data_IF_732110543503
#
_entry.id   IF_732110543503
#
_cell.length_a   1.000
_cell.length_b   1.000
_cell.length_c   1.000
_cell.angle_alpha   90.00
_cell.angle_beta   90.00
_cell.angle_gamma   90.00
#
_symmetry.space_group_name_H-M   'P 1'
#
loop_
_entity.id
_entity.type
_entity.pdbx_description
1 polymer ?
#
# COMPACT_ATOMS: atom_id res chain seq x y z
N UNK A 1 -9.67 26.90 16.38
CA UNK A 1 -8.57 26.28 17.58
C UNK A 1 -8.00 25.08 16.66
N UNK A 2 -7.01 25.26 16.73
CA UNK A 2 -5.41 23.96 16.70
C UNK A 2 -5.78 23.11 17.34
N UNK A 3 -5.65 21.55 16.70
CA UNK A 3 -5.74 20.43 16.91
C UNK A 3 -4.28 20.29 17.49
N UNK A 4 -4.51 19.79 18.85
CA UNK A 4 -2.81 18.92 19.47
C UNK A 4 -2.33 18.03 18.84
N UNK A 5 -1.42 17.29 19.15
CA UNK A 5 -0.98 16.14 18.91
C UNK A 5 -1.68 14.79 19.35
N UNK A 6 -2.17 14.88 20.83
CA UNK A 6 -2.97 13.58 21.15
C UNK A 6 -4.51 13.80 20.65
N UNK A 7 -5.42 15.26 20.41
CA UNK A 7 -6.18 15.04 19.79
C UNK A 7 -5.98 14.93 18.41
N UNK A 8 -5.38 15.03 17.51
CA UNK A 8 -5.12 14.41 16.28
C UNK A 8 -4.82 12.75 16.51
N UNK A 9 -3.67 12.10 17.20
CA UNK A 9 -3.96 11.14 17.66
C UNK A 9 -4.99 9.72 17.66
N UNK A 10 -5.84 11.04 18.94
CA UNK A 10 -7.25 10.15 19.32
C UNK A 10 -8.18 10.03 18.03
N UNK A 11 -8.18 10.96 17.40
CA UNK A 11 -9.37 11.25 15.98
C UNK A 11 -8.67 10.19 14.99
N UNK A 12 -7.45 10.14 14.46
CA UNK A 12 -7.11 8.98 13.70
C UNK A 12 -7.22 7.55 14.93
N UNK A 13 -6.91 7.14 15.90
CA UNK A 13 -7.06 5.75 16.25
C UNK A 13 -8.44 5.66 16.23
N UNK A 14 -9.46 6.76 16.56
CA UNK A 14 -10.88 6.40 16.24
C UNK A 14 -11.80 6.28 15.22
N UNK A 15 -10.73 6.52 14.17
CA UNK A 15 -11.23 6.31 12.65
C UNK A 15 -11.61 4.77 12.42
N UNK A 16 -10.29 4.10 12.77
CA UNK A 16 -9.82 2.89 12.38
C UNK A 16 -8.57 2.08 12.93
N UNK A 17 -7.60 3.13 13.84
CA UNK A 17 -6.79 2.21 14.14
C UNK A 17 -6.89 1.45 15.33
N UNK A 18 -8.53 1.40 16.36
CA UNK A 18 -8.48 0.44 17.37
C UNK A 18 -8.26 -0.55 17.54
N UNK A 19 -7.74 -1.34 18.16
CA UNK A 19 -7.66 -2.83 18.34
C UNK A 19 -5.79 -3.05 19.20
N UNK A 20 -5.90 -4.30 19.63
CA UNK A 20 -5.02 -4.78 20.74
C UNK A 20 -3.86 -5.16 19.19
N UNK A 21 -2.33 -5.81 19.72
CA UNK A 21 -2.09 -6.38 18.93
C UNK A 21 -2.32 -7.35 18.10
N UNK A 22 -3.16 -8.44 18.46
CA UNK A 22 -3.58 -9.46 17.89
C UNK A 22 -4.85 -9.03 17.09
N UNK A 23 -5.56 -8.27 17.53
CA UNK A 23 -6.54 -7.60 16.87
C UNK A 23 -5.79 -7.13 15.26
N UNK A 24 -5.32 -5.91 15.75
CA UNK A 24 -4.35 -5.84 14.30
C UNK A 24 -3.79 -6.85 13.29
N UNK A 25 -2.87 -7.70 13.70
CA UNK A 25 -2.60 -8.63 13.10
C UNK A 25 -3.44 -9.56 12.14
N UNK A 26 -4.75 -9.58 13.28
CA UNK A 26 -5.92 -10.27 12.77
C UNK A 26 -6.43 -9.50 11.01
N UNK A 27 -6.27 -7.96 11.64
CA UNK A 27 -7.04 -7.21 10.43
C UNK A 27 -6.13 -7.45 9.45
N UNK A 28 -4.82 -7.24 9.42
CA UNK A 28 -3.85 -7.52 8.56
C UNK A 28 -4.04 -8.06 7.60
N UNK A 29 -3.57 -9.61 8.35
CA UNK A 29 -3.56 -10.68 7.83
C UNK A 29 -5.14 -11.13 6.74
N UNK A 30 -6.16 -10.23 6.78
CA UNK A 30 -6.98 -11.06 5.85
C UNK A 30 -6.76 -10.22 4.58
N UNK A 31 -6.07 -9.60 4.82
CA UNK A 31 -5.40 -8.97 3.05
C UNK A 31 -4.45 -9.94 2.52
N UNK A 32 -4.34 -10.79 3.15
CA UNK A 32 -2.64 -12.24 2.35
C UNK A 32 -3.48 -13.16 1.42
N UNK A 33 -5.74 -13.12 1.15
CA UNK A 33 -5.54 -13.93 -0.02
C UNK A 33 -5.31 -13.31 -1.44
N UNK A 34 -5.97 -12.16 -0.54
CA UNK A 34 -6.13 -10.71 -1.93
C UNK A 34 -4.85 -10.59 -2.39
N UNK A 35 -3.88 -10.39 -1.75
CA UNK A 35 -2.69 -9.91 -2.36
C UNK A 35 -2.03 -11.25 -3.09
N UNK A 36 -2.66 -12.79 -2.43
CA UNK A 36 -2.05 -13.45 -2.92
C UNK A 36 -2.39 -14.23 -4.15
N UNK A 37 -3.95 -14.19 -4.48
CA UNK A 37 -4.41 -14.08 -5.58
C UNK A 37 -4.07 -12.87 -6.78
N UNK A 38 -3.71 -11.61 -6.18
CA UNK A 38 -3.48 -10.72 -7.56
C UNK A 38 -1.36 -11.22 -7.62
N UNK A 39 -0.73 -11.63 -6.97
CA UNK A 39 0.63 -11.91 -6.63
C UNK A 39 0.40 -13.43 -8.02
N UNK A 40 -0.13 -14.40 -7.44
CA UNK A 40 -0.32 -15.48 -8.21
C UNK A 40 -0.19 -15.37 -10.06
N UNK A 41 -0.98 -14.18 -10.41
CA UNK A 41 -1.72 -13.95 -11.87
C UNK A 41 -0.48 -13.14 -12.06
N UNK A 42 0.74 -12.48 -11.70
CA UNK A 42 2.14 -12.59 -11.59
C UNK A 42 3.33 -13.01 -11.37
N UNK A 43 3.10 -13.93 -11.13
CA UNK A 43 4.56 -15.26 -11.06
C UNK A 43 5.44 -15.31 -11.83
N UNK A 44 5.14 -15.49 -13.21
CA UNK A 44 5.54 -15.51 -14.50
C UNK A 44 6.19 -13.97 -14.77
N UNK A 45 5.54 -12.93 -13.98
CA UNK A 45 6.42 -11.50 -14.62
C UNK A 45 7.91 -11.19 -15.04
N UNK A 46 8.45 -10.87 -16.01
CA UNK A 46 9.46 -10.21 -15.79
C UNK A 46 9.33 -9.04 -16.05
N UNK A 47 8.36 -8.08 -15.64
CA UNK A 47 8.43 -6.73 -15.86
C UNK A 47 9.32 -5.81 -14.93
N UNK A 48 9.89 -4.85 -15.31
CA UNK A 48 10.65 -3.45 -14.37
C UNK A 48 9.55 -2.95 -13.76
N UNK A 49 10.10 -1.94 -12.99
CA UNK A 49 9.48 -0.51 -12.18
C UNK A 49 8.32 -0.36 -13.31
N UNK A 50 7.34 0.03 -12.85
CA UNK A 50 6.13 0.72 -13.39
C UNK A 50 6.32 2.00 -13.77
N UNK A 51 6.35 3.33 -14.62
CA UNK A 51 6.28 4.22 -15.26
C UNK A 51 5.76 5.07 -13.29
N UNK A 52 5.07 4.79 -12.72
CA UNK A 52 4.85 5.92 -11.79
C UNK A 52 5.97 5.20 -10.08
N UNK A 53 6.45 4.17 -9.92
CA UNK A 53 7.85 3.93 -9.56
C UNK A 53 8.86 4.93 -9.47
N UNK A 54 9.05 4.63 -10.97
CA UNK A 54 10.28 5.37 -11.63
C UNK A 54 10.32 6.67 -11.15
N UNK A 55 8.69 7.39 -11.57
CA UNK A 55 8.77 9.05 -11.20
C UNK A 55 8.49 8.85 -9.77
N UNK A 56 8.17 8.47 -9.07
CA UNK A 56 8.71 8.68 -7.42
C UNK A 56 9.91 8.62 -7.44
N UNK A 57 10.68 7.43 -7.67
CA UNK A 57 11.75 7.41 -7.15
C UNK A 57 12.92 8.50 -7.78
N UNK A 58 12.88 9.12 -9.15
CA UNK A 58 12.86 10.41 -9.38
C UNK A 58 12.93 11.46 -8.64
N UNK A 59 11.90 11.54 -8.68
CA UNK A 59 11.65 12.72 -7.46
C UNK A 59 11.92 12.98 -5.79
N UNK A 60 12.57 11.64 -5.41
CA UNK A 60 13.15 11.50 -4.00
C UNK A 60 14.33 11.35 -4.43
N UNK A 61 15.31 10.88 -5.53
CA UNK A 61 16.52 11.27 -5.83
C UNK A 61 16.61 12.96 -6.18
N UNK A 62 16.09 13.50 -6.82
CA UNK A 62 16.16 14.76 -7.11
C UNK A 62 15.75 15.67 -6.19
N UNK A 63 15.44 15.53 -4.84
CA UNK A 63 14.70 15.87 -3.33
C UNK A 63 16.21 15.19 -2.80
N UNK A 64 17.36 14.64 -3.30
CA UNK A 64 18.70 14.84 -2.55
C UNK A 64 18.33 13.59 -1.30
N UNK A 65 17.60 12.44 -1.38
CA UNK A 65 17.10 11.72 -0.47
C UNK A 65 17.48 10.63 -0.86
N UNK A 66 17.71 10.36 -2.12
CA UNK A 66 18.28 8.69 -2.59
C UNK A 66 19.14 8.84 -2.80
N UNK A 67 20.40 8.53 -1.98
CA UNK A 67 22.09 8.56 -2.26
C UNK A 67 22.70 7.27 -2.78
N UNK A 68 23.41 7.19 -3.86
CA UNK A 68 24.02 5.78 -4.23
C UNK A 68 24.32 5.62 -3.20
N UNK A 69 24.49 4.05 -2.96
CA UNK A 69 24.77 3.31 -1.77
C UNK A 69 24.05 3.27 -1.05
N UNK A 70 23.24 4.16 -0.50
CA UNK A 70 22.23 4.15 0.59
C UNK A 70 21.12 2.97 0.83
N UNK A 71 21.00 2.57 2.00
CA UNK A 71 19.92 2.18 1.83
C UNK A 71 18.50 1.63 2.49
N UNK A 72 17.42 1.60 2.06
CA UNK A 72 15.86 1.56 2.19
C UNK A 72 15.89 0.16 2.58
N UNK A 73 14.57 0.73 3.02
CA UNK A 73 13.35 -0.31 3.46
C UNK A 73 12.25 -0.13 2.88
N UNK A 74 11.52 -0.96 2.34
CA UNK A 74 10.44 -0.71 1.94
C UNK A 74 9.99 -2.03 2.20
N UNK A 75 8.85 -1.28 2.84
CA UNK A 75 7.52 -2.16 4.21
C UNK A 75 6.07 -2.63 3.61
N UNK A 76 5.76 -3.06 3.06
CA UNK A 76 5.05 -3.87 2.47
C UNK A 76 4.99 -3.73 1.24
N UNK A 77 5.85 -4.20 0.62
CA UNK A 77 6.70 -4.14 -0.76
C UNK A 77 5.99 -4.83 -2.05
N UNK A 78 5.06 -5.87 -1.28
CA UNK A 78 3.90 -6.54 -2.48
C UNK A 78 5.37 -7.23 -3.37
N UNK A 79 4.39 -6.88 -4.83
CA UNK A 79 5.27 -7.15 -5.44
C UNK A 79 6.37 -6.54 -6.35
N UNK A 80 6.89 -5.60 -5.27
CA UNK A 80 8.32 -4.81 -5.67
C UNK A 80 7.79 -3.46 -6.86
N UNK A 81 6.78 -3.04 -6.73
CA UNK A 81 6.89 -1.88 -8.05
C UNK A 81 8.09 -0.67 -7.93
N UNK A 82 8.08 -0.29 -6.45
CA UNK A 82 9.08 0.39 -6.22
C UNK A 82 10.19 -0.31 -5.66
N UNK A 83 10.33 -0.82 -5.11
CA UNK A 83 11.57 -1.77 -4.81
C UNK A 83 12.67 -2.13 -5.84
N UNK A 84 12.34 -2.20 -7.30
CA UNK A 84 12.98 -1.97 -8.60
C UNK A 84 12.95 -1.21 -8.61
N UNK A 85 12.36 -0.28 -8.62
CA UNK A 85 12.76 1.63 -9.18
C UNK A 85 13.81 2.11 -8.14
N UNK A 86 13.76 2.24 -6.74
CA UNK A 86 14.70 2.08 -5.96
C UNK A 86 16.24 1.42 -6.66
N UNK A 87 16.06 0.05 -6.67
CA UNK A 87 17.25 -0.72 -7.17
C UNK A 87 17.59 -0.24 -8.41
N UNK A 88 17.11 0.06 -9.74
CA UNK A 88 17.58 1.20 -10.60
C UNK A 88 18.08 1.63 -10.43
N UNK A 89 18.24 2.74 -9.32
CA UNK A 89 18.62 4.27 -8.96
C UNK A 89 20.02 3.93 -8.26
N UNK A 90 20.60 2.36 -7.93
CA UNK A 90 21.38 2.15 -7.28
C UNK A 90 21.57 2.11 -5.62
N UNK A 91 20.43 1.74 -5.23
CA UNK A 91 19.78 2.00 -3.76
C UNK A 91 20.14 0.42 -3.36
N UNK A 92 20.65 0.46 -1.82
CA UNK A 92 20.61 -0.88 -1.35
C UNK A 92 19.35 -1.33 -0.66
N UNK A 93 18.00 -1.77 -1.42
CA UNK A 93 16.56 -2.20 -0.86
C UNK A 93 16.33 -3.78 -0.07
N UNK A 94 16.02 -3.44 1.20
CA UNK A 94 15.48 -4.24 1.85
C UNK A 94 13.53 -4.27 2.34
N UNK A 95 13.39 -5.18 1.09
CA UNK A 95 11.73 -5.43 0.70
C UNK A 95 11.32 -6.36 1.65
N UNK A 96 10.51 -5.89 2.20
CA UNK A 96 9.58 -6.69 3.69
C UNK A 96 8.13 -6.66 3.33
N UNK A 97 7.72 -7.71 3.38
CA UNK A 97 6.37 -8.07 3.18
C UNK A 97 6.04 -9.80 3.95
N UNK A 98 4.74 -9.13 3.95
CA UNK A 98 3.78 -10.65 4.96
C UNK A 98 3.54 -11.83 4.04
N UNK A 99 3.25 -11.66 2.39
CA UNK A 99 2.54 -12.62 1.35
C UNK A 99 3.71 -13.01 0.99
N UNK A 100 4.07 -14.54 0.65
CA UNK A 100 5.30 -15.13 -0.01
C UNK A 100 4.85 -15.10 -1.48
N UNK A 101 4.20 -15.20 -1.68
CA UNK A 101 3.82 -15.32 -3.19
C UNK A 101 4.43 -13.99 -3.95
N UNK A 102 3.74 -12.72 -3.13
CA UNK A 102 4.13 -11.61 -3.43
C UNK A 102 5.93 -11.40 -3.44
N UNK A 103 6.64 -11.81 -2.86
CA UNK A 103 7.89 -11.84 -2.49
C UNK A 103 8.73 -12.18 -3.66
N UNK A 104 7.93 -13.61 -4.11
CA UNK A 104 8.44 -14.37 -5.36
C UNK A 104 8.22 -14.02 -6.92
N UNK A 105 7.19 -12.97 -6.81
CA UNK A 105 7.12 -12.39 -7.78
C UNK A 105 8.27 -11.30 -8.04
N UNK A 106 8.40 -10.59 -6.83
CA UNK A 106 9.56 -9.48 -6.48
C UNK A 106 11.01 -9.68 -6.89
N UNK A 107 11.58 -11.01 -6.64
CA UNK A 107 12.34 -12.05 -6.83
C UNK A 107 12.57 -12.23 -8.20
N UNK A 108 11.39 -12.60 -8.81
CA UNK A 108 11.74 -13.08 -10.85
C UNK A 108 11.97 -11.83 -11.06
N UNK A 109 11.02 -10.55 -10.77
CA UNK A 109 11.37 -9.08 -11.68
C UNK A 109 12.53 -8.76 -10.94
N UNK A 110 13.42 -8.87 -9.96
CA UNK A 110 14.40 -8.44 -9.63
C UNK A 110 15.41 -9.43 -10.61
N UNK A 111 15.63 -10.38 -10.48
CA UNK A 111 16.12 -11.47 -11.00
C UNK A 111 16.13 -11.37 -12.97
N UNK A 112 14.86 -11.16 -13.32
CA UNK A 112 14.76 -10.56 -14.87
C UNK A 112 15.55 -9.37 -15.41
N UNK A 113 15.68 -8.23 -14.20
CA UNK A 113 16.10 -7.19 -14.68
C UNK A 113 17.68 -7.01 -14.13
N UNK A 114 18.27 -7.49 -13.42
CA UNK A 114 19.40 -7.70 -13.13
C UNK A 114 19.79 -7.13 -11.83
N UNK A 115 18.80 -6.67 -11.19
CA UNK A 115 18.85 -5.94 -10.04
C UNK A 115 18.79 -6.81 -8.68
N UNK A 116 19.48 -6.60 -7.51
CA UNK A 116 19.84 -6.83 -6.31
C UNK A 116 18.93 -6.37 -5.56
N UNK A 117 18.12 -7.40 -4.74
CA UNK A 117 17.10 -6.88 -3.89
C UNK A 117 17.25 -7.55 -2.54
N UNK A 118 17.46 -7.18 -1.00
CA UNK A 118 16.96 -8.18 -0.43
C UNK A 118 15.61 -8.32 -0.04
N UNK A 119 15.10 -9.23 0.18
CA UNK A 119 13.67 -9.76 0.64
C UNK A 119 13.18 -10.48 1.96
N UNK A 120 12.60 -10.33 2.74
CA UNK A 120 12.12 -10.64 3.65
C UNK A 120 10.78 -10.80 3.96
N UNK A 121 10.48 -12.24 4.76
CA UNK A 121 9.09 -12.47 4.82
C UNK A 121 8.53 -12.25 5.87
N UNK A 122 7.76 -11.02 6.42
CA UNK A 122 7.76 -10.67 8.12
C UNK A 122 6.23 -10.22 8.18
N UNK A 123 6.06 -10.84 9.19
CA UNK A 123 4.69 -9.58 9.50
C UNK A 123 4.88 -7.99 10.49
N UNK A 124 4.18 -7.22 9.66
CA UNK A 124 4.71 -5.32 10.56
C UNK A 124 4.73 -5.75 11.89
N UNK A 125 4.38 -6.06 12.46
CA UNK A 125 3.81 -6.25 13.62
C UNK A 125 5.12 -7.09 14.28
N UNK A 126 6.15 -8.23 14.46
CA UNK A 126 7.19 -9.11 14.43
C UNK A 126 8.45 -8.17 13.63
N UNK A 127 8.17 -7.45 12.33
CA UNK A 127 9.65 -7.17 11.69
C UNK A 127 10.53 -6.36 12.76
N UNK A 128 11.68 -6.53 12.70
CA UNK A 128 12.62 -5.55 14.02
C UNK A 128 13.95 -5.50 13.40
N UNK A 129 14.08 -4.77 12.81
CA UNK A 129 15.42 -4.43 11.92
C UNK A 129 16.45 -4.16 13.03
N UNK A 130 17.94 -5.04 13.23
CA UNK A 130 18.81 -4.63 14.03
C UNK A 130 19.43 -2.84 13.77
N UNK A 131 19.28 -2.65 12.24
CA UNK A 131 20.06 -1.64 12.20
C UNK A 131 18.97 -0.55 11.79
N UNK A 132 19.21 0.58 11.45
CA UNK A 132 18.41 1.55 10.54
C UNK A 132 18.99 1.81 9.37
N UNK A 133 17.91 1.99 8.31
CA UNK A 133 18.39 2.31 7.25
C UNK A 133 18.25 3.73 7.16
N UNK A 134 18.85 4.40 5.87
CA UNK A 134 19.00 5.75 5.54
C UNK A 134 17.60 6.20 5.34
N UNK A 135 16.44 5.41 4.43
CA UNK A 135 15.66 5.57 4.06
C UNK A 135 14.37 4.83 4.50
N UNK A 136 13.77 4.90 4.92
CA UNK A 136 12.19 3.76 5.67
C UNK A 136 11.21 4.76 4.45
N UNK A 137 10.58 3.75 3.63
CA UNK A 137 9.40 3.76 2.98
C UNK A 137 8.41 2.67 2.94
N UNK A 138 7.41 3.19 2.49
CA UNK A 138 6.01 2.06 2.48
C UNK A 138 4.98 3.23 1.62
N UNK A 139 4.48 1.83 0.31
CA UNK A 139 3.15 2.27 -0.06
C UNK A 139 1.70 1.98 -0.31
N UNK A 140 1.19 2.16 0.68
CA UNK A 140 -0.16 1.84 0.62
C UNK A 140 -0.47 0.63 1.82
N UNK A 141 0.33 0.67 2.56
CA UNK A 141 0.70 -0.40 3.63
C UNK A 141 -0.29 -0.01 4.50
N UNK A 142 -1.78 -0.91 4.94
CA UNK A 142 -2.52 -1.13 5.99
C UNK A 142 -2.08 -0.83 7.31
N UNK A 143 -0.66 -1.40 7.21
CA UNK A 143 -0.05 -2.02 8.53
C UNK A 143 0.32 -0.70 9.83
N UNK A 144 0.77 0.59 8.76
CA UNK A 144 0.77 2.01 9.16
C UNK A 144 -0.86 3.00 9.64
N UNK A 145 -1.39 2.36 10.83
CA UNK A 145 -2.64 2.77 11.05
C UNK A 145 -2.80 3.64 12.03
N UNK A 146 -2.35 4.13 12.99
CA UNK A 146 -2.14 4.64 13.56
C UNK A 146 -0.74 5.82 13.43
N UNK A 147 -0.91 6.50 15.05
CA UNK A 147 0.02 7.55 15.81
C UNK A 147 1.71 6.28 16.18
N UNK A 148 0.71 5.51 16.66
CA UNK A 148 2.73 4.69 17.26
C UNK A 148 2.70 3.51 16.13
N UNK A 149 2.24 2.96 15.44
CA UNK A 149 2.44 2.59 14.08
C UNK A 149 3.62 3.59 13.25
N UNK A 150 3.29 4.82 12.91
CA UNK A 150 3.42 5.97 12.05
C UNK A 150 5.36 5.78 13.14
N UNK A 151 5.01 5.95 14.59
CA UNK A 151 6.58 6.28 14.97
C UNK A 151 7.41 5.17 15.07
N UNK A 152 7.18 4.23 14.91
CA UNK A 152 7.61 2.75 15.03
C UNK A 152 8.17 2.32 13.43
N UNK A 153 7.37 2.98 12.42
CA UNK A 153 8.04 2.92 11.09
C UNK A 153 9.06 3.88 10.98
N UNK A 154 9.04 5.63 11.29
CA UNK A 154 10.02 6.80 11.35
C UNK A 154 10.98 5.99 12.24
N UNK A 155 10.88 5.04 13.30
CA UNK A 155 12.00 5.01 14.21
C UNK A 155 12.79 4.00 13.49
N UNK A 156 12.64 3.39 12.52
CA UNK A 156 13.41 2.34 11.69
C UNK A 156 14.59 3.01 10.92
N UNK A 157 14.30 4.24 10.26
CA UNK A 157 15.16 5.29 9.66
C UNK A 157 15.54 6.08 10.68
N UNK A 158 16.98 6.14 9.60
CA UNK A 158 18.03 7.08 9.81
C UNK A 158 18.34 8.58 9.68
N UNK A 159 17.72 9.06 7.98
CA UNK A 159 17.86 10.06 7.40
C UNK A 159 16.15 10.38 7.37
N UNK A 160 15.74 10.10 6.36
CA UNK A 160 14.27 10.21 5.45
C UNK A 160 13.33 8.93 5.59
N UNK A 161 11.94 9.67 5.70
CA UNK A 161 10.61 8.73 6.32
C UNK A 161 10.22 9.07 4.97
N UNK A 162 9.37 8.33 4.01
CA UNK A 162 8.65 8.37 3.24
C UNK A 162 7.17 7.35 2.86
N UNK A 163 6.16 7.93 2.40
CA UNK A 163 4.71 7.19 2.14
C UNK A 163 4.28 7.88 1.17
N UNK A 164 3.62 6.45 0.35
CA UNK A 164 2.58 6.91 -0.17
C UNK A 164 1.05 6.19 0.08
N UNK A 165 -0.08 7.08 0.43
CA UNK A 165 -1.18 7.41 0.93
C UNK A 165 -2.24 7.55 -0.21
N UNK A 166 -3.41 7.00 0.30
CA UNK A 166 -4.00 7.40 -0.72
C UNK A 166 -5.05 8.76 -0.42
N UNK A 167 -5.10 9.51 -0.89
CA UNK A 167 -6.09 10.64 -1.21
C UNK A 167 -7.35 11.31 -1.33
N UNK A 168 -8.05 11.59 -0.87
CA UNK A 168 -9.70 11.47 -1.00
C UNK A 168 -10.14 11.68 -2.67
N UNK A 169 -11.70 11.50 -3.43
CA UNK A 169 -11.16 11.81 -4.50
C UNK A 169 -11.08 10.61 -5.53
N UNK A 170 -10.44 9.82 -4.99
CA UNK A 170 -10.36 8.45 -5.70
C UNK A 170 -11.29 7.75 -5.98
N UNK A 171 -11.01 7.01 -7.01
CA UNK A 171 -12.90 6.48 -7.50
C UNK A 171 -12.40 4.94 -7.93
N UNK A 172 -13.69 4.09 -7.81
CA UNK A 172 -13.31 2.61 -8.93
C UNK A 172 -15.14 2.83 -8.66
N UNK A 173 -15.07 2.76 -10.19
CA UNK A 173 -16.86 3.01 -10.96
C UNK A 173 -17.70 1.79 -9.96
N UNK A 174 -16.91 0.30 -9.94
CA UNK A 174 -17.94 -0.78 -9.61
C UNK A 174 -17.80 -1.14 -7.73
N UNK A 175 -16.23 -0.63 -7.68
CA UNK A 175 -16.52 -1.24 -6.08
C UNK A 175 -17.18 -0.62 -5.25
N UNK A 176 -17.02 0.74 -4.99
CA UNK A 176 -18.06 2.07 -4.04
C UNK A 176 -19.53 0.98 -4.12
N UNK A 177 -20.14 0.70 -5.57
CA UNK A 177 -21.38 0.45 -5.28
C UNK A 177 -21.31 -0.97 -5.28
N UNK A 178 -20.49 -1.90 -5.12
CA UNK A 178 -20.55 -3.22 -4.61
C UNK A 178 -20.69 -3.31 -2.87
N UNK A 179 -19.79 -2.48 -3.02
CA UNK A 179 -19.48 -2.43 -1.08
C UNK A 179 -20.64 -1.78 -0.55
N UNK A 180 -21.76 -0.92 -1.22
CA UNK A 180 -23.32 -0.80 -0.79
C UNK A 180 -23.96 -1.94 -0.92
N UNK A 181 -24.38 -2.59 -1.97
CA UNK A 181 -25.14 -3.94 -2.00
C UNK A 181 -25.05 -5.02 -1.91
N UNK A 182 -23.60 -5.04 -1.13
CA UNK A 182 -22.89 -6.42 -0.18
C UNK A 182 -23.16 -5.64 1.60
N UNK A 183 -23.47 -4.64 1.28
CA UNK A 183 -23.19 -4.04 3.00
C UNK A 183 -21.96 -4.24 3.61
N UNK A 184 -20.68 -4.08 2.42
CA UNK A 184 -19.56 -4.13 3.08
C UNK A 184 -18.96 -2.94 3.38
N UNK A 185 -18.96 -2.46 4.92
CA UNK A 185 -18.25 -1.21 5.29
C UNK A 185 -16.19 -1.26 5.88
N UNK A 186 -16.21 -0.24 5.16
CA UNK A 186 -14.77 -0.05 5.46
C UNK A 186 -14.47 0.21 6.77
N UNK A 187 -14.35 -0.51 8.16
CA UNK A 187 -13.91 -0.39 9.22
C UNK A 187 -12.39 -0.37 9.05
N UNK A 188 -11.72 0.54 10.01
CA UNK A 188 -10.01 0.57 10.07
C UNK A 188 -9.46 0.28 8.97
N UNK A 189 -9.99 0.80 8.28
CA UNK A 189 -8.87 1.44 6.62
C UNK A 189 -8.34 2.69 6.88
N UNK A 190 -8.12 3.72 7.55
CA UNK A 190 -7.56 4.77 7.86
C UNK A 190 -6.28 5.50 7.35
N UNK A 191 -5.67 4.85 6.05
CA UNK A 191 -4.76 5.19 5.50
C UNK A 191 -4.81 6.58 4.40
N UNK A 192 -5.23 7.67 4.84
CA UNK A 192 -5.77 8.57 3.97
C UNK A 192 -4.18 9.41 4.61
N UNK A 193 -3.77 9.95 3.38
CA UNK A 193 -2.69 10.90 3.36
C UNK A 193 -2.87 12.05 4.41
N UNK A 194 -3.68 12.39 4.67
CA UNK A 194 -4.09 13.45 5.73
C UNK A 194 -3.67 13.17 6.85
N UNK A 195 -3.90 12.06 7.46
CA UNK A 195 -3.38 11.76 8.64
C UNK A 195 -1.88 11.32 8.77
N UNK A 196 -1.41 11.18 8.16
CA UNK A 196 0.03 10.80 8.09
C UNK A 196 0.69 12.40 8.20
N UNK A 197 0.20 13.54 7.28
CA UNK A 197 0.73 14.72 6.92
C UNK A 197 0.47 15.60 8.38
N UNK A 198 -1.40 15.58 8.74
CA UNK A 198 -1.51 16.29 10.39
C UNK A 198 -0.49 16.12 11.39
N UNK A 199 -0.42 14.53 11.56
CA UNK A 199 0.76 14.14 12.43
C UNK A 199 2.00 14.30 12.48
N UNK A 200 2.66 14.21 11.50
CA UNK A 200 3.81 14.82 10.65
C UNK A 200 4.61 16.33 11.47
N UNK A 201 3.09 16.42 10.88
CA UNK A 201 2.80 18.52 10.75
C UNK A 201 3.18 18.62 12.35
N UNK A 202 2.26 17.81 13.32
CA UNK A 202 1.75 18.11 14.67
C UNK A 202 3.77 17.31 15.50
N UNK A 203 4.08 16.59 14.88
CA UNK A 203 5.47 16.01 15.20
C UNK A 203 6.20 17.00 14.98
N UNK A 204 6.41 18.56 14.26
CA UNK A 204 7.07 19.51 13.46
C UNK A 204 8.06 18.60 12.57
N UNK A 205 7.85 17.65 11.63
CA UNK A 205 8.51 17.22 10.85
C UNK A 205 8.67 17.70 9.51
N UNK A 206 7.96 19.19 9.31
CA UNK A 206 7.57 19.41 8.48
C UNK A 206 7.48 18.86 6.87
N UNK A 207 6.53 17.85 6.54
CA UNK A 207 6.74 17.27 5.56
C UNK A 207 6.42 17.94 3.82
N UNK A 208 7.00 17.02 3.18
CA UNK A 208 7.33 17.57 1.92
C UNK A 208 5.52 16.85 1.28
N UNK A 209 4.85 17.25 0.30
CA UNK A 209 3.72 16.48 -0.19
C UNK A 209 4.18 16.67 -2.17
N UNK A 210 4.08 15.73 -2.77
CA UNK A 210 3.34 15.62 -4.39
C UNK A 210 2.19 14.66 -4.34
N UNK A 211 1.15 15.52 -5.15
CA UNK A 211 0.16 14.89 -5.33
C UNK A 211 0.59 13.65 -6.92
N UNK A 212 -0.49 12.93 -6.89
CA UNK A 212 -0.85 11.93 -8.05
C UNK A 212 -2.19 11.89 -8.27
N UNK A 213 -2.53 11.60 -9.39
CA UNK A 213 -3.87 11.64 -10.15
C UNK A 213 -3.52 10.22 -11.51
N UNK A 214 -3.90 9.21 -11.24
CA UNK A 214 -3.99 8.12 -12.18
C UNK A 214 -5.15 7.19 -12.41
N UNK A 215 -5.37 7.59 -13.90
CA UNK A 215 -6.86 7.39 -14.37
C UNK A 215 -6.34 6.23 -14.69
N UNK A 216 -7.70 4.83 -14.96
CA UNK A 216 -7.25 3.61 -15.39
C UNK A 216 -8.43 3.46 -16.23
N UNK A 217 -8.45 2.56 -17.63
CA UNK A 217 -9.93 2.28 -18.10
C UNK A 217 -9.30 0.67 -18.46
N UNK A 218 -9.99 0.03 -18.45
CA UNK A 218 -9.66 -1.66 -18.88
C UNK A 218 -11.38 -2.41 -18.60
N UNK A 219 -11.16 -3.45 -19.42
CA UNK A 219 -12.39 -4.21 -19.54
C UNK A 219 -11.82 -5.84 -19.10
N UNK A 220 -12.66 -6.63 -18.32
CA UNK A 220 -12.46 -7.99 -17.85
C UNK A 220 -13.28 -8.82 -18.21
N UNK A 221 -13.53 -9.80 -18.28
CA UNK A 221 -14.12 -11.06 -18.20
C UNK A 221 -14.67 -11.11 -17.44
N UNK A 222 -16.30 -11.26 -17.20
CA UNK A 222 -17.12 -11.53 -15.91
C UNK A 222 -16.70 -12.71 -14.85
N UNK A 223 -16.34 -13.99 -14.92
CA UNK A 223 -15.49 -14.54 -14.79
C UNK A 223 -14.46 -14.05 -13.58
N UNK A 224 -13.34 -13.45 -14.36
CA UNK A 224 -12.29 -13.06 -13.81
C UNK A 224 -12.57 -11.78 -12.42
N UNK A 225 -13.58 -10.82 -12.64
CA UNK A 225 -13.94 -10.08 -11.88
C UNK A 225 -14.78 -10.82 -10.45
N UNK A 226 -15.65 -11.07 -10.92
CA UNK A 226 -16.03 -12.59 -9.77
C UNK A 226 -15.67 -12.93 -8.92
N UNK A 227 -14.45 -14.01 -9.69
CA UNK A 227 -12.89 -14.49 -8.69
C UNK A 227 -12.53 -13.64 -8.17
N UNK A 228 -11.90 -12.75 -8.92
CA UNK A 228 -11.03 -11.04 -7.98
C UNK A 228 -11.76 -10.65 -6.71
N UNK A 229 -12.79 -10.22 -6.41
CA UNK A 229 -13.94 -9.44 -5.85
C UNK A 229 -14.51 -10.65 -4.98
N UNK A 230 -14.58 -11.88 -5.14
CA UNK A 230 -14.91 -12.54 -4.22
C UNK A 230 -13.80 -13.17 -3.15
N UNK A 231 -12.58 -12.79 -3.64
CA UNK A 231 -11.69 -12.77 -2.49
C UNK A 231 -11.32 -11.16 -1.56
N UNK A 232 -11.39 -10.27 -2.74
CA UNK A 232 -11.44 -9.00 -1.79
C UNK A 232 -12.55 -8.51 -0.88
N UNK A 233 -13.80 -9.15 -0.84
CA UNK A 233 -14.88 -9.17 -0.10
C UNK A 233 -14.54 -10.01 1.54
N UNK A 234 -13.77 -10.68 1.45
CA UNK A 234 -13.68 -11.55 2.10
C UNK A 234 -12.75 -10.77 3.31
N UNK A 235 -12.37 -9.51 3.10
CA UNK A 235 -11.49 -8.85 3.70
C UNK A 235 -12.33 -7.95 4.86
N UNK A 236 -13.49 -7.92 4.35
CA UNK A 236 -15.02 -7.24 5.16
C UNK A 236 -15.80 -8.46 5.95
N UNK A 237 -15.21 -9.59 5.73
CA UNK A 237 -16.23 -10.71 6.19
C UNK A 237 -17.25 -10.99 5.28
N UNK A 238 -17.35 -10.82 4.46
CA UNK A 238 -18.28 -11.32 3.33
C UNK A 238 -17.83 -12.94 3.02
N UNK A 239 -18.74 -13.94 3.04
CA UNK A 239 -17.65 -14.82 2.48
C UNK A 239 -18.24 -14.96 0.97
N UNK A 240 -17.53 -16.07 0.36
CA UNK A 240 -17.55 -16.23 -0.85
C UNK A 240 -18.84 -16.87 -1.74
N UNK A 241 -19.46 -17.46 -0.83
CA UNK A 241 -21.03 -17.90 -0.65
C UNK A 241 -22.20 -16.63 -0.85
N UNK A 242 -21.71 -15.56 -0.20
CA UNK A 242 -22.65 -14.54 -0.20
C UNK A 242 -22.67 -13.16 -1.01
N UNK A 243 -20.90 -13.59 -1.31
CA UNK A 243 -20.38 -12.36 -2.49
C UNK A 243 -20.91 -12.94 -3.57
N UNK A 244 -20.71 -14.27 -4.08
CA UNK A 244 -20.19 -14.81 -5.40
C UNK A 244 -21.85 -14.61 -6.41
N UNK A 245 -22.99 -14.90 -6.07
CA UNK A 245 -24.35 -14.61 -6.52
C UNK A 245 -24.14 -13.26 -7.15
N UNK A 246 -24.12 -12.21 -6.04
CA UNK A 246 -24.47 -10.75 -6.39
C UNK A 246 -23.48 -10.39 -7.12
N UNK A 247 -22.31 -11.00 -7.21
CA UNK A 247 -21.02 -10.02 -8.15
C UNK A 247 -21.33 -10.70 -9.02
N UNK A 248 -21.92 -11.58 -9.23
CA UNK A 248 -22.31 -12.62 -11.24
C UNK A 248 -23.52 -11.43 -11.18
N UNK A 249 -24.75 -11.67 -10.44
CA UNK A 249 -25.87 -10.61 -11.08
C UNK A 249 -25.17 -9.22 -11.38
N UNK A 250 -24.44 -8.20 -10.73
CA UNK A 250 -23.92 -7.34 -10.76
C UNK A 250 -23.40 -6.92 -11.85
N UNK A 251 -22.18 -8.16 -12.04
CA UNK A 251 -21.42 -7.39 -13.66
C UNK A 251 -22.55 -8.00 -14.99
N UNK A 252 -22.89 -9.34 -14.88
CA UNK A 252 -24.00 -9.69 -15.81
C UNK A 252 -24.48 -8.13 -16.41
N UNK A 253 -25.51 -7.20 -15.50
CA UNK A 253 -25.96 -6.18 -15.67
C UNK A 253 -25.35 -5.08 -16.32
N UNK A 254 -23.68 -4.81 -16.06
CA UNK A 254 -22.94 -3.96 -16.31
C UNK A 254 -22.07 -4.52 -18.13
N UNK A 255 -22.25 -5.99 -18.14
CA UNK A 255 -21.59 -6.50 -18.94
C UNK A 255 -21.89 -5.77 -20.74
N UNK A 256 -20.92 -5.69 -21.06
CA UNK A 256 -21.09 -5.38 -23.05
C UNK A 256 -20.20 -6.64 -24.18
N UNK A 257 -20.72 -7.34 -24.39
CA UNK A 257 -19.91 -8.44 -25.17
C UNK A 257 -19.58 -9.32 -24.17
N UNK A 258 -19.89 -9.83 -23.03
CA UNK A 258 -19.22 -10.57 -21.96
C UNK A 258 -18.23 -9.87 -21.15
N UNK A 259 -18.24 -8.54 -21.38
CA UNK A 259 -16.69 -7.98 -21.19
C UNK A 259 -17.65 -7.02 -20.24
N UNK A 260 -17.14 -6.48 -19.00
CA UNK A 260 -17.39 -5.56 -18.35
C UNK A 260 -16.08 -4.59 -18.12
N UNK A 261 -17.06 -3.36 -19.09
CA UNK A 261 -15.94 -2.10 -18.76
C UNK A 261 -15.68 -1.13 -17.75
N UNK A 262 -15.06 -0.54 -17.21
CA UNK A 262 -14.24 -0.39 -15.67
C UNK A 262 -13.10 0.70 -15.87
N UNK A 263 -13.49 1.93 -14.82
CA UNK A 263 -12.82 3.08 -14.76
C UNK A 263 -12.86 3.06 -13.16
N UNK A 264 -11.35 3.25 -13.20
CA UNK A 264 -10.76 4.06 -11.90
C UNK A 264 -10.18 5.30 -11.60
N UNK A 265 -10.06 5.86 -10.81
CA UNK A 265 -8.71 7.26 -10.55
C UNK A 265 -8.72 7.24 -8.94
N UNK A 266 -7.19 7.08 -8.89
CA UNK A 266 -6.84 6.72 -7.92
C UNK A 266 -5.63 7.79 -8.02
N UNK A 267 -6.09 8.61 -6.76
CA UNK A 267 -5.30 9.76 -6.10
C UNK A 267 -4.68 9.58 -5.25
N UNK A 268 -3.32 9.55 -4.86
CA UNK A 268 -2.43 9.04 -3.97
C UNK A 268 -1.00 10.89 -3.44
N UNK A 269 -0.84 10.55 -2.43
CA UNK A 269 0.57 11.56 -1.97
C UNK A 269 1.18 10.84 -1.71
N UNK A 270 2.24 11.01 -2.21
CA UNK A 270 3.82 10.85 -1.77
C UNK A 270 4.56 11.78 -0.71
N UNK A 271 4.60 11.41 0.62
CA UNK A 271 4.84 12.16 1.49
C UNK A 271 6.21 11.57 1.92
N UNK A 272 7.46 13.43 2.10
CA UNK A 272 8.28 12.77 3.21
C UNK A 272 9.10 14.02 3.79
N UNK A 273 9.87 13.71 4.36
CA UNK A 273 10.48 14.19 5.76
C UNK A 273 11.70 13.81 6.05
N UNK A 274 12.11 14.42 6.61
CA UNK A 274 13.45 14.53 7.56
C UNK A 274 13.34 13.81 8.95
N UNK A 275 14.33 12.99 9.15
CA UNK A 275 13.93 11.70 10.79
C UNK A 275 14.43 13.03 11.81
N UNK A 276 14.52 13.52 12.59
CA UNK A 276 15.63 14.04 13.87
C UNK A 276 16.93 13.35 13.81
N UNK A 277 17.76 13.83 13.88
CA UNK A 277 19.18 12.88 15.11
C UNK A 277 18.31 13.13 15.92
N UNK A 278 18.38 12.26 16.84
CA UNK A 278 18.02 11.98 18.37
C UNK A 278 19.22 12.26 19.24
#
# INVERSE_FOLDING_TARGET
>A
MYLTLEECAAAWEAAGGHGTKEERIARNARWIPFYSYVAQGQLQSSAGPDPHAREVARILNDAGILESDGTLLDLGCGTGGFSLAFAEQGIEVTAVDMDHPSLMVLRNRAKANGLKIETERAMWEQYNPKTKFDVVFSSMCPAICDYQELLRFEGMGGKYGCLIAVSRGSYDKHRKQLMQELGATPKGMTTEAMWYYNMLYLMGRQPNVRNFTRHFEYQAPIEKLVEQNKVYFEIFGISPGESEPKLREYYERHAVDGMVPDESHINTQLIWWEIPEK
#
